data_IF_243570424188
#
_entry.id   IF_243570424188
#
_cell.length_a   1.000
_cell.length_b   1.000
_cell.length_c   1.000
_cell.angle_alpha   90.00
_cell.angle_beta   90.00
_cell.angle_gamma   90.00
#
_symmetry.space_group_name_H-M   'P 1'
#
loop_
_entity.id
_entity.type
_entity.pdbx_description
1 polymer ?
#
# COMPACT_ATOMS: atom_id res chain seq x y z
N UNK A 1 12.72 18.14 -9.76
CA UNK A 1 12.64 18.92 -8.10
C UNK A 1 11.96 20.47 -8.31
N UNK A 2 12.12 21.13 -9.16
CA UNK A 2 11.51 22.21 -9.72
C UNK A 2 10.01 21.96 -9.91
N UNK A 3 9.53 21.18 -10.58
CA UNK A 3 8.21 20.90 -10.96
C UNK A 3 7.70 20.17 -9.66
N UNK A 4 8.28 19.46 -9.02
CA UNK A 4 7.60 19.10 -7.08
C UNK A 4 6.94 20.03 -6.56
N UNK A 5 7.98 20.88 -6.58
CA UNK A 5 7.89 22.17 -5.63
C UNK A 5 6.82 22.90 -5.87
N UNK A 6 6.62 23.11 -7.19
CA UNK A 6 5.77 23.76 -7.82
C UNK A 6 4.07 23.08 -8.09
N UNK A 7 4.21 22.02 -8.07
CA UNK A 7 3.09 20.81 -8.06
C UNK A 7 2.76 20.92 -6.45
N UNK A 8 3.72 20.71 -5.27
CA UNK A 8 3.74 20.80 -3.96
C UNK A 8 2.78 21.91 -3.34
N UNK A 9 3.46 22.81 -3.70
CA UNK A 9 2.29 24.90 -3.71
C UNK A 9 0.97 24.54 -4.35
N UNK A 10 0.83 24.07 -5.23
CA UNK A 10 -0.26 24.35 -5.73
C UNK A 10 -1.49 23.16 -4.89
N UNK A 11 -1.15 22.18 -5.00
CA UNK A 11 -1.93 20.96 -3.87
C UNK A 11 -2.46 21.48 -2.68
N UNK A 12 -1.10 22.32 -1.94
CA UNK A 12 -1.52 22.97 -0.77
C UNK A 12 -2.98 24.06 -0.82
N UNK A 13 -2.36 25.03 -1.87
CA UNK A 13 -3.42 26.01 -1.95
C UNK A 13 -4.53 25.40 -2.75
N UNK A 14 -4.67 24.11 -3.87
CA UNK A 14 -5.66 23.76 -3.78
C UNK A 14 -6.75 23.43 -2.47
N UNK A 15 -6.07 22.64 -1.24
CA UNK A 15 -6.74 21.90 -0.32
C UNK A 15 -7.44 22.90 0.71
N UNK A 16 -6.33 24.34 0.69
CA UNK A 16 -6.63 25.04 1.65
C UNK A 16 -7.88 26.20 1.12
N UNK A 17 -7.93 26.36 -0.29
CA UNK A 17 -8.82 26.97 -0.94
C UNK A 17 -10.51 25.83 -1.12
N UNK A 18 -10.34 24.76 -1.31
CA UNK A 18 -11.33 23.50 -1.80
C UNK A 18 -11.73 23.34 -0.16
N UNK A 19 -11.33 23.16 1.09
CA UNK A 19 -11.86 23.02 2.25
C UNK A 19 -12.97 24.05 2.87
N UNK A 20 -14.06 23.13 2.92
CA UNK A 20 -15.33 23.92 3.83
C UNK A 20 -15.10 24.99 4.88
N UNK A 21 -14.58 24.11 5.33
CA UNK A 21 -13.71 24.66 7.11
C UNK A 21 -13.03 25.14 7.44
N UNK A 22 -11.37 25.11 6.28
CA UNK A 22 -10.98 26.76 6.25
C UNK A 22 -11.53 28.16 5.63
N UNK A 23 -12.59 27.67 4.54
CA UNK A 23 -13.34 29.11 3.70
C UNK A 23 -14.22 29.20 5.31
N UNK A 24 -15.02 28.36 5.74
CA UNK A 24 -15.81 29.02 7.31
C UNK A 24 -15.07 29.19 8.06
N UNK A 25 -13.99 29.55 8.43
CA UNK A 25 -13.52 30.07 8.94
C UNK A 25 -12.66 31.42 8.86
N UNK A 26 -12.27 31.44 7.95
CA UNK A 26 -11.96 32.66 6.73
C UNK A 26 -13.09 33.76 7.04
N UNK A 27 -14.18 33.29 6.64
CA UNK A 27 -15.38 34.33 6.74
C UNK A 27 -15.91 34.81 8.09
N UNK A 28 -15.14 34.17 9.46
CA UNK A 28 -15.23 34.57 10.87
C UNK A 28 -14.49 35.75 11.06
N UNK A 29 -13.57 36.14 10.68
CA UNK A 29 -12.10 37.03 10.95
C UNK A 29 -11.69 37.76 9.41
N UNK A 30 -11.88 38.94 9.67
CA UNK A 30 -11.67 39.75 8.42
C UNK A 30 -9.87 39.56 8.14
N UNK A 31 -8.79 39.15 8.91
CA UNK A 31 -7.77 39.32 8.38
C UNK A 31 -7.50 37.66 7.90
N UNK A 32 -8.03 36.77 7.93
CA UNK A 32 -8.40 35.59 8.02
C UNK A 32 -8.96 35.49 6.45
N UNK A 33 -9.59 36.20 6.12
CA UNK A 33 -10.56 36.36 4.79
C UNK A 33 -9.46 36.78 3.87
N UNK A 34 -9.28 37.76 4.11
CA UNK A 34 -7.98 38.43 3.04
C UNK A 34 -6.90 38.02 3.07
N UNK A 35 -6.29 37.04 3.57
CA UNK A 35 -5.28 36.09 3.52
C UNK A 35 -6.05 34.87 2.65
N UNK A 36 -7.05 34.18 2.80
CA UNK A 36 -7.47 33.30 1.98
C UNK A 36 -8.15 33.54 0.51
N UNK A 37 -8.38 34.85 0.51
CA UNK A 37 -8.72 35.55 -0.83
C UNK A 37 -7.78 36.26 -1.52
N UNK A 38 -6.68 36.28 -0.89
CA UNK A 38 -5.18 36.63 -1.57
C UNK A 38 -4.93 35.24 -2.70
N UNK A 39 -4.86 34.06 -1.31
CA UNK A 39 -4.16 33.01 -1.96
C UNK A 39 -5.48 32.32 -3.18
N UNK A 40 -6.55 32.69 -2.94
CA UNK A 40 -7.65 32.22 -4.34
C UNK A 40 -7.62 32.95 -5.38
N UNK A 41 -7.30 34.00 -5.38
CA UNK A 41 -7.02 34.94 -6.68
C UNK A 41 -5.68 34.48 -6.99
N UNK A 42 -4.73 34.36 -6.66
CA UNK A 42 -3.43 33.65 -6.98
C UNK A 42 -3.24 32.49 -7.79
N UNK A 43 -4.15 31.22 -6.73
CA UNK A 43 -4.34 30.32 -7.34
C UNK A 43 -5.02 30.09 -8.46
N UNK A 44 -6.23 31.18 -8.68
CA UNK A 44 -6.86 31.11 -10.46
C UNK A 44 -5.81 31.89 -11.38
N UNK A 45 -4.95 32.39 -11.10
CA UNK A 45 -4.29 32.17 -11.94
C UNK A 45 -3.30 31.45 -12.63
N UNK A 46 -3.65 29.96 -11.97
CA UNK A 46 -3.04 29.19 -12.08
C UNK A 46 -3.38 27.88 -12.31
N UNK A 47 -4.80 28.03 -13.15
CA UNK A 47 -6.27 27.86 -13.19
C UNK A 47 -6.50 26.80 -14.12
N UNK A 48 -5.29 26.33 -14.86
CA UNK A 48 -5.37 24.69 -15.83
C UNK A 48 -5.96 23.11 -15.15
N UNK A 49 -5.82 23.11 -14.09
CA UNK A 49 -5.91 21.97 -12.86
C UNK A 49 -6.97 21.96 -11.81
N UNK A 50 -8.61 22.24 -12.05
CA UNK A 50 -9.10 22.43 -10.98
C UNK A 50 -9.85 21.24 -10.64
N UNK A 51 -9.90 20.05 -11.52
CA UNK A 51 -10.65 19.17 -11.41
C UNK A 51 -10.22 17.82 -11.19
N UNK A 52 -10.16 16.67 -11.09
CA UNK A 52 -10.54 15.32 -10.88
C UNK A 52 -9.40 15.45 -9.57
N UNK A 53 -8.61 13.68 -9.50
CA UNK A 53 -7.64 13.25 -8.26
C UNK A 53 -6.34 13.87 -8.22
N UNK A 54 -5.45 13.89 -7.32
CA UNK A 54 -3.78 14.60 -7.61
C UNK A 54 -3.39 13.92 -8.47
N UNK A 55 -3.57 12.47 -8.73
CA UNK A 55 -2.89 12.15 -9.94
C UNK A 55 -3.14 12.24 -11.90
N UNK A 56 -4.51 13.22 -11.48
CA UNK A 56 -5.54 13.80 -12.69
C UNK A 56 -4.99 14.79 -12.78
N UNK A 57 -4.75 15.64 -11.70
CA UNK A 57 -4.14 17.33 -11.73
C UNK A 57 -2.81 17.28 -12.15
N UNK A 58 -1.90 16.53 -11.38
CA UNK A 58 -0.36 16.08 -12.12
C UNK A 58 -0.70 15.83 -13.58
N UNK A 59 -1.51 14.74 -13.91
CA UNK A 59 -0.61 14.54 -15.77
C UNK A 59 -1.42 15.89 -16.74
N UNK A 60 -2.27 16.93 -15.91
CA UNK A 60 -2.79 17.86 -16.47
C UNK A 60 -2.03 19.17 -16.66
N UNK A 61 -1.02 18.79 -15.68
CA UNK A 61 -0.20 20.01 -15.46
C UNK A 61 1.37 19.79 -16.16
N UNK A 62 1.49 18.24 -16.13
CA UNK A 62 2.63 17.70 -17.34
C UNK A 62 1.73 17.92 -18.94
N UNK A 63 1.00 17.66 -19.39
CA UNK A 63 0.33 17.90 -20.56
C UNK A 63 0.24 19.22 -20.66
N UNK A 64 0.58 20.22 -19.83
CA UNK A 64 0.40 22.00 -19.98
C UNK A 64 1.86 22.14 -20.12
N UNK A 65 2.80 21.62 -19.13
CA UNK A 65 4.58 21.97 -19.54
C UNK A 65 4.41 21.17 -21.06
N UNK A 66 4.61 19.83 -21.26
CA UNK A 66 4.68 19.28 -22.45
C UNK A 66 4.36 20.29 -23.33
N UNK A 67 3.02 21.02 -24.01
CA UNK A 67 2.20 21.25 -24.97
C UNK A 67 3.24 22.94 -25.12
N UNK A 68 3.49 23.45 -23.86
CA UNK A 68 4.06 24.61 -24.11
C UNK A 68 5.65 24.87 -24.31
N UNK A 69 5.93 23.36 -24.63
CA UNK A 69 7.81 23.21 -24.71
C UNK A 69 7.70 23.34 -26.57
N UNK A 70 8.99 23.85 -26.77
CA UNK A 70 9.39 23.77 -27.95
C UNK A 70 9.40 22.28 -28.26
N UNK A 71 8.72 21.69 -29.85
CA UNK A 71 8.93 20.09 -30.14
C UNK A 71 9.88 20.14 -30.45
N UNK A 72 11.45 19.93 -29.92
CA UNK A 72 12.68 19.89 -30.58
C UNK A 72 12.84 19.07 -28.75
N UNK A 73 13.07 17.46 -28.71
CA UNK A 73 13.48 16.85 -27.95
C UNK A 73 13.13 17.36 -26.47
N UNK A 74 12.35 17.01 -26.11
CA UNK A 74 12.11 17.03 -24.28
C UNK A 74 12.58 16.30 -23.60
N UNK A 75 14.14 15.96 -23.22
CA UNK A 75 14.20 15.34 -21.78
C UNK A 75 13.93 16.26 -20.78
N UNK A 76 13.55 15.10 -20.07
CA UNK A 76 13.39 15.96 -18.24
C UNK A 76 14.09 16.13 -17.93
N UNK A 77 14.18 17.20 -17.89
CA UNK A 77 15.41 18.39 -16.81
C UNK A 77 16.22 19.55 -17.69
N UNK A 78 15.43 19.79 -19.30
CA UNK A 78 16.06 20.77 -19.35
C UNK A 78 15.40 22.03 -19.02
N UNK A 79 16.88 23.19 -18.98
CA UNK A 79 16.58 24.58 -18.30
C UNK A 79 15.30 25.11 -18.60
N UNK A 80 14.98 24.91 -19.99
CA UNK A 80 13.64 25.65 -20.60
C UNK A 80 12.39 25.33 -19.56
N UNK A 81 12.82 23.86 -19.29
CA UNK A 81 11.14 23.38 -18.01
C UNK A 81 11.06 23.86 -16.81
N UNK A 82 12.72 24.28 -16.51
CA UNK A 82 12.72 24.93 -15.16
C UNK A 82 12.32 26.37 -15.33
N UNK A 83 12.81 26.90 -16.41
CA UNK A 83 11.98 28.55 -16.81
C UNK A 83 10.48 28.41 -16.90
N UNK A 84 10.05 27.68 -17.82
CA UNK A 84 8.85 27.59 -17.71
C UNK A 84 7.99 27.25 -15.89
N UNK A 85 8.59 26.96 -15.67
CA UNK A 85 7.72 26.82 -14.08
C UNK A 85 8.30 27.96 -13.73
N UNK A 86 9.27 28.53 -13.62
CA UNK A 86 9.89 30.22 -13.09
C UNK A 86 8.88 31.49 -13.67
N UNK A 87 7.91 31.06 -14.77
CA UNK A 87 7.57 32.44 -15.73
C UNK A 87 6.26 32.49 -14.82
N UNK A 88 5.50 30.85 -14.09
CA UNK A 88 4.78 31.73 -12.92
C UNK A 88 5.20 32.08 -11.49
N UNK A 89 4.73 32.97 -10.93
CA UNK A 89 5.28 33.51 -9.69
C UNK A 89 4.84 32.81 -8.42
N UNK A 90 5.92 31.51 -8.79
CA UNK A 90 5.82 30.79 -7.34
C UNK A 90 6.21 31.19 -5.78
N UNK A 91 7.32 32.29 -6.43
CA UNK A 91 7.57 32.97 -5.53
C UNK A 91 6.44 34.04 -4.33
N UNK A 92 5.65 34.46 -5.00
CA UNK A 92 4.34 34.92 -5.02
C UNK A 92 3.40 34.26 -4.22
N UNK A 93 3.08 32.76 -4.88
CA UNK A 93 1.85 31.44 -4.46
C UNK A 93 2.68 31.01 -2.94
N UNK A 94 3.99 30.93 -2.69
CA UNK A 94 4.38 30.59 -1.78
C UNK A 94 4.40 31.07 -0.45
N UNK A 95 4.55 32.80 -0.79
CA UNK A 95 4.41 33.51 0.07
C UNK A 95 3.25 33.79 0.70
N UNK A 96 1.83 33.60 -0.24
CA UNK A 96 0.34 33.67 0.27
C UNK A 96 0.71 32.55 1.05
N UNK A 97 0.60 31.24 0.39
CA UNK A 97 0.74 29.85 1.75
C UNK A 97 1.29 30.06 2.81
N UNK A 98 2.77 30.37 2.76
CA UNK A 98 3.16 31.19 4.24
C UNK A 98 2.74 31.97 5.28
N UNK A 99 2.42 32.64 4.71
CA UNK A 99 0.96 33.68 5.43
C UNK A 99 -0.49 33.14 6.30
N UNK A 100 -0.43 32.62 5.23
CA UNK A 100 -2.13 31.72 5.69
C UNK A 100 -1.82 31.00 6.69
N UNK A 101 -0.54 30.22 6.39
CA UNK A 101 -0.22 28.83 7.47
C UNK A 101 0.18 29.46 8.38
N UNK A 102 1.21 30.58 8.97
CA UNK A 102 0.92 31.17 9.99
C UNK A 102 0.33 31.14 11.53
N UNK A 103 -1.44 31.11 10.92
CA UNK A 103 -2.65 31.15 12.34
C UNK A 103 -2.56 29.28 12.63
N UNK A 104 -1.98 28.45 11.76
CA UNK A 104 -1.80 27.31 12.21
C UNK A 104 -1.08 26.47 13.26
N UNK A 105 -1.40 25.77 14.28
CA UNK A 105 -0.93 25.14 14.93
C UNK A 105 0.24 24.40 14.23
N UNK A 106 -0.20 23.47 13.61
CA UNK A 106 0.71 22.17 13.45
C UNK A 106 -0.15 22.07 11.45
N UNK A 107 0.33 21.67 10.45
CA UNK A 107 -0.04 21.08 9.58
C UNK A 107 0.46 20.24 8.95
N UNK A 108 -0.11 18.87 8.69
CA UNK A 108 0.03 17.69 8.11
C UNK A 108 -0.09 17.75 6.60
N UNK A 109 0.67 17.15 5.86
CA UNK A 109 0.47 16.92 4.61
C UNK A 109 0.87 14.91 4.29
N UNK A 110 -0.25 14.42 4.01
CA UNK A 110 -0.21 13.07 3.87
C UNK A 110 -0.37 12.79 1.66
N UNK A 111 0.53 12.12 1.55
CA UNK A 111 0.97 11.54 0.42
C UNK A 111 0.36 10.32 0.16
N UNK A 112 -0.68 9.42 -0.37
CA UNK A 112 -1.17 8.31 -0.64
C UNK A 112 -1.22 7.56 -1.74
N UNK A 113 -1.57 6.62 -2.09
CA UNK A 113 -1.90 6.16 -3.36
C UNK A 113 -0.75 6.52 -4.35
N UNK A 114 0.63 6.93 -4.42
CA UNK A 114 1.44 7.31 -4.94
C UNK A 114 1.52 6.41 -5.99
N UNK A 115 1.58 4.96 -5.48
CA UNK A 115 1.77 3.37 -6.06
C UNK A 115 0.95 3.31 -7.02
N UNK A 116 0.00 3.59 -7.26
CA UNK A 116 -1.13 3.39 -7.97
C UNK A 116 -1.03 3.30 -9.59
N UNK A 117 -0.96 2.01 -10.48
CA UNK A 117 -0.11 1.70 -11.48
C UNK A 117 1.22 1.46 -11.85
N UNK A 118 2.14 1.17 -10.71
CA UNK A 118 3.28 1.08 -10.95
C UNK A 118 3.53 -0.38 -11.79
N UNK A 119 4.77 0.02 -12.50
CA UNK A 119 4.82 -1.52 -13.05
C UNK A 119 6.18 -1.62 -12.90
N UNK A 120 6.68 -2.59 -11.87
CA UNK A 120 7.84 -2.78 -11.55
C UNK A 120 8.29 -3.71 -12.40
N UNK A 121 8.31 -4.27 -12.81
CA UNK A 121 9.35 -5.20 -13.86
C UNK A 121 9.18 -4.16 -15.68
N UNK A 122 8.75 -3.42 -15.36
CA UNK A 122 8.75 -2.57 -16.98
C UNK A 122 9.68 -0.82 -16.27
N UNK A 123 9.32 -0.93 -15.00
CA UNK A 123 9.65 0.23 -14.17
C UNK A 123 11.58 0.46 -15.08
N UNK A 124 11.13 2.00 -16.00
CA UNK A 124 12.43 2.60 -16.42
C UNK A 124 12.57 3.48 -15.16
N UNK A 125 13.82 3.40 -14.88
CA UNK A 125 14.53 4.38 -14.02
C UNK A 125 14.23 5.69 -13.62
N UNK A 126 13.18 6.51 -14.13
CA UNK A 126 11.95 7.58 -13.93
C UNK A 126 11.35 7.16 -13.20
N UNK A 127 10.48 6.15 -12.61
CA UNK A 127 9.58 5.68 -11.89
C UNK A 127 10.53 6.39 -10.58
N UNK A 128 11.03 5.75 -10.23
CA UNK A 128 12.56 6.18 -8.82
C UNK A 128 12.90 7.28 -8.94
N UNK A 129 13.37 8.10 -9.95
CA UNK A 129 13.71 9.49 -10.21
C UNK A 129 12.54 10.14 -9.58
N UNK A 130 11.43 9.74 -10.28
CA UNK A 130 10.28 10.91 -10.08
C UNK A 130 9.75 11.26 -8.64
N UNK A 131 9.76 9.72 -7.73
CA UNK A 131 9.51 9.76 -6.21
C UNK A 131 10.84 10.67 -5.78
N UNK A 132 12.15 10.32 -5.85
CA UNK A 132 13.12 10.86 -5.22
C UNK A 132 13.01 12.08 -5.29
N UNK A 133 12.53 12.62 -6.87
CA UNK A 133 12.26 14.16 -6.88
C UNK A 133 11.19 14.29 -5.83
N UNK A 134 9.95 13.96 -5.66
CA UNK A 134 8.97 14.00 -4.96
C UNK A 134 9.30 14.50 -3.16
N UNK A 135 10.20 13.45 -2.63
CA UNK A 135 10.75 12.89 -1.28
C UNK A 135 11.65 14.63 -1.64
N UNK A 136 12.64 14.50 -2.33
CA UNK A 136 13.17 15.72 -2.14
C UNK A 136 12.46 16.96 -1.71
N UNK A 137 11.46 17.29 -2.75
CA UNK A 137 10.86 18.55 -2.81
C UNK A 137 10.42 18.60 -1.72
N UNK A 138 9.73 17.51 -1.22
CA UNK A 138 8.52 17.27 0.56
C UNK A 138 9.50 17.93 1.22
N UNK A 139 11.06 17.24 1.61
CA UNK A 139 11.68 18.04 2.63
C UNK A 139 12.39 19.59 2.09
N UNK A 140 12.32 19.58 1.07
CA UNK A 140 12.91 21.45 0.75
C UNK A 140 11.70 22.18 1.28
N UNK A 141 10.32 21.52 0.98
CA UNK A 141 9.42 22.79 1.76
C UNK A 141 8.74 22.36 3.35
N UNK A 142 9.63 21.09 3.89
CA UNK A 142 9.24 21.57 4.76
C UNK A 142 10.27 22.23 5.70
N UNK A 143 11.69 22.17 5.37
CA UNK A 143 12.44 22.71 5.65
C UNK A 143 12.10 24.21 5.58
N UNK A 144 11.86 24.85 4.80
CA UNK A 144 11.30 25.96 4.29
C UNK A 144 10.33 26.68 5.42
N UNK A 145 9.04 26.00 5.14
CA UNK A 145 7.95 25.76 6.23
C UNK A 145 8.63 26.73 7.67
N UNK A 146 9.38 25.43 8.14
CA UNK A 146 9.79 25.55 9.28
C UNK A 146 10.80 26.94 9.82
N UNK A 147 11.21 27.01 8.25
CA UNK A 147 12.14 28.30 8.84
C UNK A 147 11.31 29.59 8.87
N UNK A 148 10.08 29.76 8.40
CA UNK A 148 9.16 30.39 8.59
C UNK A 148 7.97 29.98 9.77
N UNK A 149 8.27 29.72 11.24
CA UNK A 149 8.10 29.03 12.17
C UNK A 149 6.67 28.27 11.85
N UNK A 150 6.49 27.76 10.82
CA UNK A 150 5.26 27.01 10.45
C UNK A 150 5.57 25.53 10.70
N UNK A 151 5.06 24.89 11.60
CA UNK A 151 5.16 23.22 11.97
C UNK A 151 4.61 22.32 11.09
N UNK A 152 5.39 21.84 10.07
CA UNK A 152 4.49 21.65 9.04
C UNK A 152 5.48 20.02 8.60
N UNK A 153 4.67 18.96 8.91
CA UNK A 153 5.17 17.70 8.75
C UNK A 153 4.35 16.94 7.35
N UNK A 154 5.44 15.99 6.88
CA UNK A 154 4.85 15.11 5.68
C UNK A 154 5.05 13.88 5.89
N UNK A 155 4.23 13.05 5.79
CA UNK A 155 4.46 11.89 5.27
C UNK A 155 4.18 11.30 4.18
N UNK A 156 4.72 10.10 3.58
CA UNK A 156 4.01 9.61 2.16
C UNK A 156 4.29 8.26 2.39
N UNK A 157 2.99 7.43 2.04
CA UNK A 157 2.69 6.14 2.32
C UNK A 157 2.86 5.63 1.22
N UNK A 158 3.75 4.71 1.11
CA UNK A 158 4.40 3.51 0.17
C UNK A 158 4.43 2.43 0.24
N UNK A 159 4.11 1.52 -0.76
CA UNK A 159 4.45 -0.26 -0.72
C UNK A 159 5.67 -0.46 -0.67
N UNK A 160 6.13 -1.58 0.61
CA UNK A 160 7.51 -1.92 0.80
C UNK A 160 7.87 -2.63 -0.46
N UNK A 161 7.35 -3.16 -1.53
CA UNK A 161 8.29 -3.51 -2.50
C UNK A 161 8.42 -2.38 -3.96
N UNK A 162 8.07 -1.15 -4.13
CA UNK A 162 8.56 -0.12 -4.16
C UNK A 162 9.51 0.80 -3.65
N UNK A 163 8.86 0.68 -1.99
CA UNK A 163 10.46 1.16 -1.41
C UNK A 163 11.71 0.12 -1.26
N UNK A 164 11.86 -0.81 -1.42
CA UNK A 164 12.48 -1.86 -1.65
C UNK A 164 13.03 -1.37 -3.16
N UNK A 165 12.51 -1.75 -3.86
CA UNK A 165 12.88 -1.25 -5.45
C UNK A 165 14.11 0.42 -5.31
N UNK A 166 12.93 1.02 -4.45
CA UNK A 166 14.08 2.79 -4.80
C UNK A 166 15.28 2.67 -4.18
N UNK A 167 15.02 1.76 -3.03
CA UNK A 167 16.32 2.10 -2.12
C UNK A 167 17.47 0.91 -2.74
N UNK A 168 17.36 0.20 -4.04
CA UNK A 168 17.99 -0.34 -4.31
C UNK A 168 18.69 0.29 -5.65
N UNK A 169 18.12 1.23 -5.73
CA UNK A 169 18.57 1.99 -7.34
C UNK A 169 19.17 3.43 -6.66
N UNK A 170 19.01 3.62 -5.25
CA UNK A 170 19.44 5.35 -4.57
C UNK A 170 20.96 4.80 -4.21
N UNK A 171 21.86 5.15 -4.24
CA UNK A 171 22.94 5.39 -3.16
C UNK A 171 22.66 6.09 -1.76
N UNK A 172 21.63 7.32 -1.79
CA UNK A 172 21.18 7.76 -0.51
C UNK A 172 20.40 6.91 0.94
N UNK A 173 20.72 5.41 0.77
CA UNK A 173 20.05 4.52 1.93
C UNK A 173 20.08 5.30 3.50
N UNK A 174 19.40 4.74 3.96
CA UNK A 174 18.92 5.63 5.39
C UNK A 174 19.07 7.40 5.53
N UNK A 175 18.78 7.64 4.82
CA UNK A 175 19.18 9.59 4.87
C UNK A 175 17.04 9.98 5.59
N UNK A 176 16.32 9.07 5.23
CA UNK A 176 14.91 9.34 5.45
C UNK A 176 14.34 8.34 6.74
N UNK A 177 13.38 9.22 7.19
CA UNK A 177 12.92 8.70 8.46
C UNK A 177 11.82 7.66 7.69
N UNK A 178 12.24 6.38 8.39
CA UNK A 178 11.20 4.96 7.51
C UNK A 178 10.15 4.55 9.08
N UNK A 179 9.40 4.52 8.79
CA UNK A 179 9.03 4.14 9.54
C UNK A 179 7.71 2.85 8.84
N UNK A 180 8.02 1.09 9.20
CA UNK A 180 7.49 0.43 8.46
C UNK A 180 6.12 -0.28 9.13
N UNK A 181 5.28 -0.07 9.03
CA UNK A 181 4.23 -0.55 9.74
C UNK A 181 3.48 -1.80 9.00
N UNK A 182 3.76 -2.72 10.19
CA UNK A 182 4.16 -4.25 10.08
C UNK A 182 2.88 -4.90 11.28
N UNK A 183 1.94 -5.64 11.02
CA UNK A 183 0.87 -6.68 11.31
C UNK A 183 1.53 -7.84 11.76
N UNK A 184 2.32 -8.19 12.49
CA UNK A 184 2.99 -9.56 12.95
C UNK A 184 2.61 -9.87 14.27
N UNK A 185 2.46 -8.65 14.85
CA UNK A 185 1.67 -8.81 16.70
C UNK A 185 0.09 -9.13 16.08
N UNK A 186 -0.60 -10.51 16.76
CA UNK A 186 -1.34 -11.17 16.14
C UNK A 186 -2.39 -10.31 17.35
N UNK A 187 -1.58 -9.67 18.73
CA UNK A 187 -3.03 -8.83 19.32
C UNK A 187 -3.33 -7.53 18.87
N UNK A 188 -2.59 -6.82 17.98
CA UNK A 188 -3.26 -6.13 17.15
C UNK A 188 -4.10 -6.35 16.28
N UNK A 189 -4.66 -7.18 16.18
CA UNK A 189 -5.81 -8.00 15.13
C UNK A 189 -7.33 -7.89 16.40
N UNK A 190 -6.98 -8.40 17.37
CA UNK A 190 -7.76 -8.64 18.61
C UNK A 190 -8.22 -7.03 18.79
N UNK A 191 -7.08 -5.98 19.10
CA UNK A 191 -7.42 -4.18 19.38
C UNK A 191 -8.33 -4.02 18.21
N UNK A 192 -8.10 -3.98 17.28
CA UNK A 192 -8.61 -3.40 15.82
C UNK A 192 -9.86 -3.81 16.02
N UNK A 193 -10.57 -5.08 16.14
CA UNK A 193 -11.77 -6.46 16.37
C UNK A 193 -12.47 -5.06 17.70
N UNK A 194 -12.11 -5.11 18.44
CA UNK A 194 -12.37 -4.87 20.28
C UNK A 194 -12.68 -3.27 19.95
N UNK A 195 -12.22 -2.02 19.08
CA UNK A 195 -12.27 -0.96 19.29
C UNK A 195 -13.56 -0.65 18.05
N UNK A 196 -13.59 -1.55 17.18
CA UNK A 196 -14.49 -1.57 15.90
C UNK A 196 -15.85 -1.43 16.36
N UNK A 197 -16.09 -2.87 17.41
CA UNK A 197 -17.41 -2.81 17.97
C UNK A 197 -17.70 -2.34 19.16
N UNK A 198 -16.57 -1.98 20.10
CA UNK A 198 -16.93 -0.87 21.11
C UNK A 198 -17.05 0.76 20.58
N UNK A 199 -16.73 0.91 19.30
CA UNK A 199 -16.93 2.80 18.83
C UNK A 199 -18.58 2.26 18.37
N UNK A 200 -19.21 1.33 17.63
CA UNK A 200 -20.30 1.11 16.98
C UNK A 200 -21.52 1.15 17.96
N UNK A 201 -21.04 0.19 19.80
CA UNK A 201 -21.92 0.08 20.48
C UNK A 201 -21.91 1.19 21.47
N UNK A 202 -20.74 1.81 21.61
CA UNK A 202 -20.29 3.10 22.52
C UNK A 202 -20.02 1.59 23.99
N UNK A 203 -19.38 0.64 23.92
CA UNK A 203 -19.31 -0.01 25.34
C UNK A 203 -17.71 -0.14 25.05
N UNK A 204 -17.46 -0.40 26.51
CA UNK A 204 -16.19 -0.87 27.16
C UNK A 204 -15.63 -2.24 27.11
N UNK A 205 -16.06 -3.29 26.37
CA UNK A 205 -16.06 -4.74 26.57
C UNK A 205 -14.71 -4.87 26.55
N UNK A 206 -14.14 -6.29 26.51
CA UNK A 206 -12.58 -6.80 26.28
C UNK A 206 -12.84 -7.41 24.85
N UNK A 207 -11.85 -8.07 24.43
CA UNK A 207 -11.97 -9.01 23.14
C UNK A 207 -12.40 -10.13 23.19
N UNK A 208 -12.66 -10.89 25.15
CA UNK A 208 -12.69 -12.12 24.74
C UNK A 208 -14.20 -12.11 24.83
N UNK A 209 -14.88 -10.94 25.96
CA UNK A 209 -16.19 -11.09 26.33
C UNK A 209 -16.66 -10.51 24.47
N UNK A 210 -16.33 -9.83 23.61
CA UNK A 210 -16.93 -9.50 22.43
C UNK A 210 -16.54 -11.11 21.59
N UNK A 211 -15.71 -11.56 21.75
CA UNK A 211 -15.33 -12.91 21.19
C UNK A 211 -16.56 -13.56 20.68
N UNK A 212 -16.44 -14.15 22.01
CA UNK A 212 -17.18 -15.36 22.45
C UNK A 212 -18.78 -15.09 22.90
N UNK A 213 -19.15 -14.05 22.69
CA UNK A 213 -20.85 -13.64 22.18
C UNK A 213 -21.09 -14.16 21.22
N UNK A 214 -20.20 -13.70 19.89
CA UNK A 214 -20.64 -13.40 18.40
C UNK A 214 -20.11 -14.31 17.95
N UNK A 215 -18.77 -15.45 18.21
CA UNK A 215 -18.44 -16.57 17.47
C UNK A 215 -18.45 -18.15 18.71
N UNK A 216 -18.77 -18.58 17.69
CA UNK A 216 -18.37 -19.82 18.25
C UNK A 216 -16.49 -20.19 18.17
N UNK A 217 -16.02 -20.41 19.74
CA UNK A 217 -15.04 -20.37 20.26
C UNK A 217 -13.81 -21.13 19.30
N UNK A 218 -13.91 -22.49 18.81
CA UNK A 218 -13.52 -23.29 18.15
C UNK A 218 -13.90 -23.65 17.00
N UNK A 219 -12.99 -23.86 15.77
CA UNK A 219 -12.89 -24.52 14.61
C UNK A 219 -12.13 -25.41 14.32
N UNK A 220 -12.54 -26.63 13.64
CA UNK A 220 -11.88 -27.97 13.40
C UNK A 220 -10.91 -27.97 14.46
N UNK A 221 -11.34 -27.79 15.41
CA UNK A 221 -10.33 -28.22 16.59
C UNK A 221 -9.50 -26.95 16.73
N UNK A 222 -9.39 -26.06 16.74
CA UNK A 222 -8.42 -25.22 16.98
C UNK A 222 -9.43 -23.24 17.33
N UNK A 223 -8.63 -22.37 18.21
CA UNK A 223 -9.62 -21.34 17.96
C UNK A 223 -10.02 -20.94 17.12
N UNK A 224 -11.21 -20.44 17.05
CA UNK A 224 -12.05 -20.12 15.66
C UNK A 224 -10.96 -18.13 15.17
N UNK A 225 -10.31 -17.65 16.20
CA UNK A 225 -9.65 -16.50 15.99
C UNK A 225 -8.38 -16.77 15.69
N UNK A 226 -7.32 -17.37 15.49
CA UNK A 226 -6.51 -18.25 15.24
C UNK A 226 -6.74 -18.90 13.36
N UNK A 227 -7.70 -19.55 13.98
CA UNK A 227 -7.89 -20.11 12.76
C UNK A 227 -8.61 -18.96 11.48
N UNK A 228 -9.11 -17.84 11.47
CA UNK A 228 -9.31 -16.86 10.78
C UNK A 228 -7.76 -15.71 10.31
N UNK A 229 -6.81 -15.77 11.45
CA UNK A 229 -5.96 -15.05 11.42
C UNK A 229 -5.03 -15.97 10.15
N UNK A 230 -4.79 -17.41 10.38
CA UNK A 230 -4.19 -18.34 10.06
C UNK A 230 -4.34 -18.40 8.17
N UNK A 231 -5.31 -17.74 7.76
CA UNK A 231 -5.95 -17.97 6.47
C UNK A 231 -5.88 -16.49 6.12
N UNK A 232 -5.61 -15.47 6.39
CA UNK A 232 -5.36 -13.96 6.26
C UNK A 232 -3.80 -14.30 5.90
N UNK A 233 -3.75 -12.89 4.86
CA UNK A 233 -2.14 -12.60 4.97
C UNK A 233 -1.38 -11.46 5.75
N UNK A 234 -1.92 -11.55 7.17
CA UNK A 234 -1.90 -10.75 8.25
C UNK A 234 -2.21 -8.84 8.03
N UNK A 235 -2.76 -9.03 6.83
CA UNK A 235 -3.49 -7.50 6.62
C UNK A 235 -4.59 -7.46 7.36
N UNK A 236 -5.14 -5.79 8.20
CA UNK A 236 -6.22 -5.69 8.64
C UNK A 236 -7.53 -6.07 7.51
N UNK A 237 -7.19 -5.53 6.42
CA UNK A 237 -8.26 -5.50 5.29
C UNK A 237 -9.05 -7.09 5.05
N UNK A 238 -7.88 -8.10 5.07
CA UNK A 238 -8.26 -9.24 5.17
C UNK A 238 -8.83 -9.99 6.17
N UNK A 239 -8.62 -9.72 7.61
CA UNK A 239 -8.98 -10.32 8.69
C UNK A 239 -10.19 -9.67 8.75
N UNK A 240 -10.68 -8.50 8.58
CA UNK A 240 -11.89 -7.58 8.62
C UNK A 240 -13.08 -8.48 7.46
N UNK A 241 -12.19 -8.97 6.08
CA UNK A 241 -13.51 -9.33 5.44
C UNK A 241 -13.60 -10.78 5.56
N UNK A 242 -12.89 -11.95 5.99
CA UNK A 242 -12.99 -13.01 6.10
C UNK A 242 -13.90 -12.81 7.41
N UNK A 243 -13.65 -12.06 8.62
CA UNK A 243 -15.20 -11.46 9.86
C UNK A 243 -16.27 -11.57 8.88
N UNK A 244 -16.22 -10.63 8.06
CA UNK A 244 -17.31 -9.80 6.47
C UNK A 244 -18.17 -11.00 6.20
N UNK A 245 -17.86 -11.81 5.81
CA UNK A 245 -18.35 -12.91 5.28
C UNK A 245 -18.96 -13.98 6.12
N UNK A 246 -17.98 -14.27 7.32
CA UNK A 246 -18.61 -15.02 8.15
C UNK A 246 -19.85 -14.52 8.68
N UNK A 247 -20.10 -13.24 8.76
CA UNK A 247 -21.29 -12.61 9.35
C UNK A 247 -22.44 -12.40 8.40
N UNK A 248 -21.92 -12.33 7.30
CA UNK A 248 -22.75 -12.53 6.01
C UNK A 248 -23.52 -13.92 5.69
N UNK A 249 -22.72 -15.29 6.50
CA UNK A 249 -23.58 -15.98 6.07
C UNK A 249 -24.35 -16.57 7.23
N UNK A 250 -23.89 -15.88 8.40
CA UNK A 250 -24.63 -16.12 9.89
C UNK A 250 -25.76 -15.51 9.63
N UNK A 251 -26.05 -14.73 8.96
CA UNK A 251 -27.19 -13.59 8.53
C UNK A 251 -28.39 -14.48 7.92
N UNK A 252 -27.51 -14.68 6.65
CA UNK A 252 -27.97 -15.44 5.48
C UNK A 252 -28.69 -16.59 5.74
N UNK A 253 -28.37 -17.69 7.15
CA UNK A 253 -28.90 -18.70 7.66
C UNK A 253 -29.85 -18.27 9.03
N UNK A 254 -29.61 -17.23 9.42
CA UNK A 254 -30.76 -16.46 10.51
C UNK A 254 -29.78 -16.83 11.76
N UNK A 255 -28.80 -17.26 11.85
CA UNK A 255 -28.08 -17.78 13.27
C UNK A 255 -27.93 -16.92 14.04
N UNK A 256 -28.03 -16.79 15.79
CA UNK A 256 -27.55 -15.68 15.95
C UNK A 256 -26.07 -15.10 16.57
N UNK A 257 -26.02 -16.12 16.26
CA UNK A 257 -24.09 -16.27 15.85
C UNK A 257 -23.15 -16.62 15.37
N UNK A 258 -21.86 -16.47 15.20
CA UNK A 258 -21.34 -16.86 14.21
C UNK A 258 -21.12 -18.15 14.50
N UNK A 259 -21.49 -19.64 14.14
CA UNK A 259 -20.89 -20.78 13.52
C UNK A 259 -19.30 -21.21 13.36
N UNK A 260 -19.20 -22.28 13.87
CA UNK A 260 -18.16 -22.82 13.19
C UNK A 260 -18.08 -23.31 11.66
N UNK A 261 -19.55 -23.87 11.42
CA UNK A 261 -20.06 -24.10 9.94
C UNK A 261 -20.39 -22.84 9.07
N UNK A 262 -20.68 -21.73 9.59
CA UNK A 262 -20.49 -20.46 8.81
C UNK A 262 -19.02 -19.82 8.75
N UNK A 263 -17.95 -20.13 9.54
CA UNK A 263 -16.50 -19.81 8.88
C UNK A 263 -15.91 -20.72 8.29
N UNK A 264 -16.27 -22.02 7.86
CA UNK A 264 -15.78 -22.94 7.17
C UNK A 264 -16.34 -22.54 5.82
N UNK A 265 -17.75 -21.95 5.76
CA UNK A 265 -18.36 -21.61 4.60
C UNK A 265 -18.24 -20.15 4.24
N UNK A 266 -17.51 -19.09 5.04
CA UNK A 266 -17.20 -18.10 4.61
C UNK A 266 -15.70 -18.10 3.74
N UNK A 267 -14.95 -18.84 4.51
CA UNK A 267 -13.66 -19.46 3.65
C UNK A 267 -13.51 -19.30 2.27
N UNK A 268 -15.13 -20.12 1.75
CA UNK A 268 -14.70 -20.12 0.26
C UNK A 268 -14.87 -19.07 -0.76
N UNK A 269 -15.69 -18.00 -0.11
CA UNK A 269 -15.97 -16.11 -0.68
C UNK A 269 -14.82 -15.84 -0.45
N UNK A 270 -14.04 -15.72 1.04
CA UNK A 270 -12.55 -15.27 1.06
C UNK A 270 -11.48 -15.47 0.54
N UNK A 271 -11.37 -16.80 0.27
CA UNK A 271 -10.44 -17.64 -0.67
C UNK A 271 -10.36 -17.26 -1.66
N UNK A 272 -11.74 -16.79 -2.65
CA UNK A 272 -11.85 -16.72 -4.22
C UNK A 272 -11.67 -15.03 -3.69
N UNK A 273 -12.22 -13.86 -2.78
CA UNK A 273 -11.62 -12.37 -2.96
C UNK A 273 -10.21 -12.26 -3.08
N UNK A 274 -9.61 -13.08 -2.23
CA UNK A 274 -8.22 -13.27 -1.96
C UNK A 274 -7.54 -13.53 -2.95
N UNK A 275 -7.69 -14.61 -3.69
CA UNK A 275 -7.07 -14.94 -5.18
C UNK A 275 -7.54 -13.78 -5.98
N UNK A 276 -8.50 -13.25 -6.30
CA UNK A 276 -8.90 -12.17 -7.07
C UNK A 276 -7.90 -11.01 -7.26
N UNK A 277 -7.55 -10.84 -5.64
CA UNK A 277 -6.71 -9.72 -5.19
C UNK A 277 -5.41 -10.11 -5.63
N UNK A 278 -4.84 -11.07 -5.24
CA UNK A 278 -3.58 -11.38 -5.84
C UNK A 278 -3.31 -11.63 -7.18
N UNK A 279 -4.18 -11.98 -7.87
CA UNK A 279 -4.27 -11.78 -9.29
C UNK A 279 -4.04 -10.60 -9.97
N UNK A 280 -4.80 -9.28 -9.11
CA UNK A 280 -4.43 -8.08 -9.79
C UNK A 280 -3.51 -7.44 -9.55
N UNK A 281 -2.97 -8.02 -7.93
CA UNK A 281 -1.33 -7.42 -7.57
C UNK A 281 -0.33 -8.26 -8.67
N UNK A 282 -0.37 -9.10 -9.25
CA UNK A 282 0.70 -10.09 -10.27
C UNK A 282 0.83 -9.55 -11.22
N UNK A 283 -0.76 -9.13 -12.19
CA UNK A 283 -0.74 -8.39 -12.92
C UNK A 283 -0.31 -7.31 -13.19
N UNK A 284 0.14 -5.95 -12.23
CA UNK A 284 0.70 -5.33 -12.31
C UNK A 284 1.79 -5.55 -12.32
N UNK A 285 2.71 -5.99 -12.12
CA UNK A 285 3.77 -6.92 -11.79
C UNK A 285 4.68 -7.41 -13.18
N UNK A 286 3.64 -8.78 -13.61
CA UNK A 286 3.99 -9.27 -14.38
C UNK A 286 2.74 -10.23 -15.01
N UNK A 287 2.26 -9.33 -16.11
CA UNK A 287 0.76 -9.92 -16.46
C UNK A 287 0.99 -11.77 -17.11
N UNK A 288 1.99 -12.15 -17.30
CA UNK A 288 2.56 -13.69 -18.03
C UNK A 288 2.48 -14.65 -16.57
N UNK A 289 2.09 -13.86 -15.33
CA UNK A 289 2.03 -14.71 -13.77
C UNK A 289 1.10 -14.74 -13.53
N UNK A 290 -0.13 -14.41 -14.10
CA UNK A 290 -1.50 -14.75 -13.82
C UNK A 290 -2.13 -16.11 -13.96
N UNK A 291 -1.35 -16.49 -15.47
CA UNK A 291 -1.88 -18.24 -15.69
C UNK A 291 -1.07 -18.76 -14.56
N UNK A 292 -0.38 -18.85 -13.97
CA UNK A 292 0.63 -19.79 -12.98
C UNK A 292 0.28 -19.92 -11.95
N UNK A 293 -0.73 -18.87 -11.10
CA UNK A 293 -1.54 -19.13 -10.37
C UNK A 293 -2.66 -20.39 -10.23
N UNK A 294 -3.03 -20.47 -11.12
CA UNK A 294 -3.95 -21.60 -11.69
C UNK A 294 -3.54 -22.80 -12.12
N UNK A 295 -2.19 -22.91 -12.16
CA UNK A 295 -1.05 -24.31 -12.24
C UNK A 295 -0.76 -25.08 -11.13
N UNK A 296 -1.31 -24.06 -9.61
CA UNK A 296 -1.68 -25.21 -8.84
C UNK A 296 -3.16 -25.84 -8.03
N UNK A 297 -4.15 -25.62 -9.18
CA UNK A 297 -5.02 -26.08 -9.05
C UNK A 297 -5.55 -27.62 -8.50
N UNK A 298 -6.02 -27.98 -7.59
CA UNK A 298 -5.82 -29.45 -7.20
C UNK A 298 -4.65 -29.78 -7.02
N UNK A 299 -3.90 -29.28 -6.59
CA UNK A 299 -2.32 -29.93 -5.93
C UNK A 299 -2.30 -29.98 -4.99
N UNK A 300 -1.12 -30.36 -4.41
CA UNK A 300 -0.54 -30.53 -3.07
C UNK A 300 -0.03 -29.25 -2.32
N UNK A 301 -0.74 -28.68 -1.20
CA UNK A 301 -0.19 -27.39 -0.36
C UNK A 301 1.13 -27.57 -0.40
N UNK A 302 1.83 -28.66 0.35
CA UNK A 302 3.21 -28.43 0.10
C UNK A 302 3.70 -29.42 -0.73
N UNK A 303 4.98 -28.99 -1.63
CA UNK A 303 5.58 -29.20 -2.12
C UNK A 303 7.49 -29.14 -2.30
N UNK A 304 7.95 -29.85 -3.09
CA UNK A 304 9.78 -29.97 -3.10
C UNK A 304 9.52 -28.93 -3.73
N UNK A 305 11.00 -28.16 -3.84
CA UNK A 305 11.60 -27.50 -5.08
C UNK A 305 11.82 -27.88 -6.06
N UNK A 306 11.80 -29.46 -6.63
CA UNK A 306 11.08 -29.96 -7.49
C UNK A 306 10.54 -29.74 -8.05
N UNK A 307 9.24 -30.58 -7.65
CA UNK A 307 7.53 -30.46 -8.19
C UNK A 307 7.32 -28.82 -8.31
N UNK A 308 7.52 -27.85 -7.25
CA UNK A 308 7.41 -25.86 -7.42
C UNK A 308 7.98 -26.12 -9.23
N UNK A 309 9.45 -26.21 -9.44
CA UNK A 309 9.82 -25.83 -10.86
C UNK A 309 9.14 -26.79 -11.92
N UNK A 310 8.63 -28.13 -11.84
CA UNK A 310 7.71 -28.99 -12.59
C UNK A 310 6.27 -28.15 -12.50
N UNK A 311 5.94 -27.65 -12.44
CA UNK A 311 4.40 -26.67 -12.20
C UNK A 311 4.95 -25.75 -13.08
N UNK A 312 5.73 -24.74 -12.57
CA UNK A 312 6.36 -23.44 -13.78
C UNK A 312 6.73 -23.80 -14.70
N UNK A 313 7.31 -24.84 -15.00
CA UNK A 313 7.95 -25.17 -16.16
C UNK A 313 6.20 -25.94 -17.23
N UNK A 314 5.43 -26.28 -16.46
CA UNK A 314 4.03 -26.81 -17.22
C UNK A 314 3.12 -25.24 -17.35
N UNK A 315 3.18 -24.31 -16.94
CA UNK A 315 2.90 -23.17 -16.65
C UNK A 315 3.85 -22.19 -17.98
N UNK A 316 4.57 -22.48 -18.38
CA UNK A 316 5.33 -22.33 -19.52
C UNK A 316 6.58 -21.26 -19.28
N UNK A 317 6.85 -21.09 -17.87
CA UNK A 317 7.65 -20.36 -17.38
C UNK A 317 9.17 -20.49 -18.24
N UNK A 318 9.85 -19.48 -18.59
CA UNK A 318 11.07 -19.91 -19.03
C UNK A 318 12.70 -20.14 -17.93
N UNK A 319 13.22 -21.52 -18.01
CA UNK A 319 14.37 -21.56 -17.04
C UNK A 319 14.95 -20.24 -16.23
N UNK A 320 15.07 -19.31 -17.29
CA UNK A 320 15.63 -18.31 -16.79
C UNK A 320 14.83 -16.96 -15.74
N UNK A 321 13.99 -17.39 -16.00
CA UNK A 321 12.62 -16.90 -15.17
C UNK A 321 12.15 -17.05 -13.93
N UNK A 322 13.19 -18.73 -13.63
CA UNK A 322 11.77 -19.89 -12.85
C UNK A 322 12.19 -19.07 -11.34
N UNK A 323 13.22 -18.87 -11.03
CA UNK A 323 13.67 -17.99 -10.05
C UNK A 323 13.17 -17.12 -9.65
N UNK A 324 13.23 -15.55 -10.17
CA UNK A 324 12.31 -14.32 -10.18
C UNK A 324 10.80 -14.98 -10.08
N UNK A 325 10.26 -16.17 -10.63
CA UNK A 325 8.97 -16.18 -10.12
C UNK A 325 8.66 -16.88 -8.98
N UNK A 326 9.57 -17.81 -8.62
CA UNK A 326 9.17 -17.94 -7.10
C UNK A 326 9.72 -16.88 -6.17
N UNK A 327 10.65 -16.12 -6.08
CA UNK A 327 10.88 -14.97 -5.67
C UNK A 327 9.79 -14.09 -5.85
N UNK A 328 8.68 -13.53 -6.90
CA UNK A 328 7.70 -13.02 -6.81
C UNK A 328 6.16 -13.99 -5.70
N UNK A 329 6.23 -14.75 -6.24
CA UNK A 329 5.19 -15.69 -5.52
C UNK A 329 5.46 -15.61 -3.77
N UNK A 330 6.76 -16.04 -3.42
CA UNK A 330 7.32 -15.40 -2.02
C UNK A 330 7.00 -14.55 -1.29
N UNK A 331 7.32 -13.26 -2.22
CA UNK A 331 6.83 -11.60 -2.11
C UNK A 331 5.54 -11.72 -1.57
N UNK A 332 4.61 -12.03 -2.31
CA UNK A 332 3.12 -11.85 -2.27
C UNK A 332 2.78 -13.14 -1.30
N UNK A 333 3.67 -13.55 -0.57
CA UNK A 333 3.04 -14.70 0.27
C UNK A 333 1.83 -15.74 0.00
N UNK A 334 1.80 -16.15 -1.17
CA UNK A 334 1.33 -16.68 -2.22
C UNK A 334 2.16 -18.49 -1.80
N UNK A 335 3.95 -17.91 -1.73
CA UNK A 335 4.22 -19.50 -1.12
C UNK A 335 4.99 -18.59 0.22
N UNK A 336 5.13 -19.73 1.08
CA UNK A 336 5.99 -19.92 2.28
C UNK A 336 6.90 -20.84 2.21
N UNK A 337 8.16 -20.83 2.50
CA UNK A 337 9.10 -22.12 3.55
C UNK A 337 8.67 -22.42 4.46
N UNK A 338 9.30 -23.64 4.51
CA UNK A 338 9.79 -24.60 5.49
C UNK A 338 10.74 -23.97 6.06
N UNK A 339 10.95 -24.16 7.29
CA UNK A 339 12.28 -23.72 8.77
C UNK A 339 12.39 -25.08 8.73
N UNK A 340 13.65 -25.28 9.12
CA UNK A 340 14.29 -26.50 9.95
C UNK A 340 13.19 -27.33 11.01
N UNK A 341 12.49 -26.18 11.68
CA UNK A 341 11.36 -27.08 12.78
C UNK A 341 9.94 -27.16 12.12
N UNK A 342 10.09 -27.17 10.56
CA UNK A 342 8.76 -27.66 10.16
C UNK A 342 7.62 -26.36 10.17
N UNK A 343 8.15 -25.05 10.47
CA UNK A 343 6.83 -23.99 10.50
C UNK A 343 7.24 -23.32 9.18
N UNK A 344 6.13 -23.06 8.39
CA UNK A 344 5.74 -22.34 6.98
C UNK A 344 6.46 -21.19 7.41
N UNK A 345 7.01 -20.44 7.24
CA UNK A 345 7.49 -19.20 7.10
C UNK A 345 6.58 -18.35 5.96
N UNK A 346 6.67 -16.79 5.71
CA UNK A 346 6.12 -16.59 4.62
C UNK A 346 6.40 -14.54 4.70
N UNK A 347 6.58 -14.09 3.63
CA UNK A 347 7.41 -12.79 3.68
C UNK A 347 6.97 -11.98 4.46
N UNK A 348 5.96 -11.75 5.19
CA UNK A 348 5.55 -10.90 6.31
C UNK A 348 6.25 -11.61 7.83
N UNK A 349 6.30 -12.39 7.85
CA UNK A 349 7.10 -13.20 9.10
C UNK A 349 8.76 -12.34 9.18
N UNK A 350 9.15 -12.40 7.85
CA UNK A 350 10.51 -11.42 7.52
C UNK A 350 10.72 -10.31 7.63
N UNK A 351 9.04 -9.24 8.02
CA UNK A 351 9.28 -8.28 7.13
C UNK A 351 9.36 -7.47 6.14
N UNK A 352 9.23 -8.89 5.32
CA UNK A 352 9.39 -8.56 3.54
C UNK A 352 11.17 -8.79 3.44
N UNK A 353 11.68 -9.10 3.91
CA UNK A 353 13.51 -9.55 3.84
C UNK A 353 13.51 -10.76 3.01
N UNK A 354 13.32 -10.76 2.02
CA UNK A 354 13.19 -12.11 1.06
C UNK A 354 14.68 -13.06 0.98
N UNK A 355 16.25 -12.28 1.34
CA UNK A 355 16.76 -12.83 1.58
C UNK A 355 17.05 -13.37 2.43
N UNK A 356 16.20 -13.13 3.75
CA UNK A 356 16.21 -13.70 4.87
C UNK A 356 15.45 -15.02 4.79
N UNK A 357 14.21 -14.67 4.01
CA UNK A 357 13.42 -16.03 4.05
C UNK A 357 13.80 -17.22 3.58
N UNK A 358 14.94 -16.75 2.06
CA UNK A 358 15.62 -18.00 1.16
C UNK A 358 16.44 -18.34 2.11
N UNK A 359 17.40 -17.68 2.84
CA UNK A 359 18.18 -18.30 3.71
C UNK A 359 17.73 -19.35 4.55
N UNK A 360 16.55 -18.94 5.44
CA UNK A 360 15.88 -19.88 6.21
C UNK A 360 15.79 -21.36 5.40
N UNK A 361 15.00 -21.20 4.05
CA UNK A 361 14.91 -22.51 3.90
C UNK A 361 16.28 -23.21 3.36
N UNK A 362 17.43 -22.48 2.89
CA UNK A 362 18.27 -23.04 2.67
C UNK A 362 19.36 -24.07 4.25
N UNK A 363 18.96 -23.12 5.01
CA UNK A 363 19.32 -24.16 6.53
C UNK A 363 18.43 -24.81 6.05
N UNK A 364 17.17 -25.20 6.21
CA UNK A 364 16.24 -26.17 5.99
C UNK A 364 16.53 -27.12 5.48
N UNK A 365 17.09 -27.25 4.31
CA UNK A 365 17.65 -27.82 3.11
C UNK A 365 18.72 -28.75 3.35
N UNK A 366 19.44 -28.27 4.40
CA UNK A 366 20.76 -28.65 5.06
C UNK A 366 20.39 -30.18 6.09
N UNK A 367 19.27 -30.49 6.35
CA UNK A 367 18.38 -31.20 6.86
C UNK A 367 17.95 -32.44 6.07
N UNK A 368 17.45 -31.84 5.12
CA UNK A 368 16.00 -32.29 4.01
C UNK A 368 16.43 -32.68 2.98
N UNK A 369 17.98 -32.86 2.18
CA UNK A 369 18.03 -32.91 1.08
C UNK A 369 17.44 -31.69 0.28
N UNK A 370 16.26 -30.92 0.28
CA UNK A 370 15.71 -30.08 -0.97
C UNK A 370 14.68 -29.36 -0.07
N UNK A 371 14.18 -28.12 -0.66
CA UNK A 371 13.78 -26.98 -0.41
C UNK A 371 12.22 -27.35 -0.24
N UNK A 372 11.81 -26.88 0.83
CA UNK A 372 10.18 -27.31 0.77
C UNK A 372 8.74 -25.85 0.74
N UNK A 373 8.39 -26.07 -0.22
CA UNK A 373 7.31 -24.54 0.02
C UNK A 373 6.16 -25.05 0.44
N UNK A 374 5.21 -23.63 0.70
CA UNK A 374 4.29 -24.32 1.22
C UNK A 374 3.29 -23.15 0.78
N UNK A 375 2.05 -23.46 -0.03
CA UNK A 375 1.27 -22.69 -0.36
C UNK A 375 0.29 -21.96 0.84
N UNK A 376 0.04 -20.84 0.78
CA UNK A 376 -0.53 -19.83 2.17
C UNK A 376 -1.77 -20.87 1.87
N UNK A 377 -2.56 -21.01 3.33
CA UNK A 377 -3.74 -21.36 3.83
C UNK A 377 -4.89 -20.97 3.05
N UNK A 378 -4.81 -19.43 3.17
CA UNK A 378 -5.75 -18.58 2.56
C UNK A 378 -6.25 -18.52 1.30
N UNK A 379 -5.32 -19.68 0.43
CA UNK A 379 -5.45 -20.22 -0.71
C UNK A 379 -6.17 -21.58 -0.85
N UNK A 380 -6.40 -22.06 -0.14
CA UNK A 380 -6.32 -23.66 0.20
C UNK A 380 -8.04 -24.01 -1.00
N UNK A 381 -8.75 -22.83 -0.31
CA UNK A 381 -10.66 -23.34 -0.85
C UNK A 381 -10.30 -22.87 -2.73
N UNK A 382 -10.12 -22.07 -3.10
CA UNK A 382 -10.19 -21.21 -4.09
C UNK A 382 -9.23 -22.76 -4.89
N UNK A 383 -7.83 -22.82 -4.88
CA UNK A 383 -7.20 -23.65 -5.54
C UNK A 383 -7.90 -25.28 -4.95
N UNK A 384 -8.77 -25.81 -4.48
CA UNK A 384 -8.84 -27.49 -4.28
C UNK A 384 -8.05 -28.14 -3.45
N UNK A 385 -6.95 -27.36 -3.14
CA UNK A 385 -5.49 -28.07 -2.65
C UNK A 385 -6.03 -29.06 -1.83
N UNK A 386 -5.21 -30.60 -1.61
CA UNK A 386 -4.96 -31.44 -1.16
C UNK A 386 -3.99 -31.27 0.13
N UNK A 387 -4.18 -31.47 1.41
CA UNK A 387 -3.57 -31.56 2.14
C UNK A 387 -2.35 -32.72 2.13
#
# INVERSE_FOLDING_TARGET
TAIWDYVLLLELAHKIISDRKEENAAHKDQKKWERWDALKREYALHRNIEEGDFSERLSALIDVIVKRAPATKIEMGTPEITQMVFLHDIKRLRDLIVDYLQDKDEVWVLFDNLDKNWKINEADDYEAVILRCLLDASRKLQKMLIKEDINFHSVVFIRNDIYSFFLDKTTDRGKDQVIRLDWNDIDLFKEIFRLRINRDQKSKETFDDIWSRIFDLHVSGESSFNYIIEHTLLRPRDFLLFIHYALQTAINKGHNRITQEDILHAEESYSRDLFEGLLYEIRDISPTLEDVLYGFLEGHRTMFESELIGVLQQCKIPDDKIEQTINTLLWFCFLGINSSDMTERYAYSTGYDLKMLLKLGDWAQKEKSEKMYAIHPGFSKVLELKN
#
